data_IF_641452456043
#
_entry.id   IF_641452456043
#
_cell.length_a   1.000
_cell.length_b   1.000
_cell.length_c   1.000
_cell.angle_alpha   90.00
_cell.angle_beta   90.00
_cell.angle_gamma   90.00
#
_symmetry.space_group_name_H-M   'P 1'
#
loop_
_entity.id
_entity.type
_entity.pdbx_description
1 polymer ?
#
# COMPACT_ATOMS: atom_id res chain seq x y z
N UNK A 1 32.23 -11.87 -9.16
CA UNK A 1 30.50 -12.72 -9.40
C UNK A 1 29.36 -11.22 -9.53
N UNK A 2 28.43 -11.31 -10.46
CA UNK A 2 27.65 -10.24 -10.72
C UNK A 2 26.45 -10.55 -9.41
N UNK A 3 25.66 -9.65 -9.01
CA UNK A 3 25.34 -9.58 -7.45
C UNK A 3 23.67 -9.35 -8.61
N UNK A 4 22.84 -10.65 -8.72
CA UNK A 4 21.54 -9.64 -9.23
C UNK A 4 20.45 -9.53 -7.80
N UNK A 5 20.54 -9.69 -6.68
CA UNK A 5 19.65 -9.60 -5.57
C UNK A 5 19.31 -8.19 -5.97
N UNK A 6 20.08 -6.72 -5.88
CA UNK A 6 20.16 -5.76 -5.63
C UNK A 6 18.41 -5.19 -6.79
N UNK A 7 19.11 -5.44 -8.00
CA UNK A 7 17.99 -5.84 -9.25
C UNK A 7 16.80 -6.21 -8.87
N UNK A 8 16.83 -7.49 -8.49
CA UNK A 8 15.33 -8.24 -8.29
C UNK A 8 14.44 -7.64 -6.96
N UNK A 9 15.30 -7.09 -6.12
CA UNK A 9 14.38 -6.40 -5.02
C UNK A 9 13.67 -4.91 -5.63
N UNK A 10 14.93 -4.19 -5.96
CA UNK A 10 13.97 -3.12 -6.53
C UNK A 10 13.25 -3.16 -7.58
N UNK A 11 13.48 -4.30 -8.64
CA UNK A 11 12.30 -4.32 -9.67
C UNK A 11 10.80 -4.92 -8.64
N UNK A 12 10.68 -5.64 -8.04
CA UNK A 12 9.72 -6.50 -7.00
C UNK A 12 9.02 -5.19 -6.46
N UNK A 13 9.79 -3.75 -5.62
CA UNK A 13 9.41 -3.50 -4.87
C UNK A 13 9.24 -1.91 -5.67
N UNK A 14 9.43 -1.68 -6.91
CA UNK A 14 8.72 -1.00 -7.83
C UNK A 14 7.27 -1.05 -8.21
N UNK A 15 7.24 -2.41 -8.92
CA UNK A 15 6.25 -2.57 -9.11
C UNK A 15 5.15 -2.98 -7.74
N UNK A 16 5.29 -3.03 -6.84
CA UNK A 16 4.48 -2.99 -5.32
C UNK A 16 4.22 -1.89 -5.07
N UNK A 17 5.20 -0.50 -5.05
CA UNK A 17 4.47 0.50 -5.07
C UNK A 17 3.46 0.96 -6.22
N UNK A 18 3.91 0.53 -7.42
CA UNK A 18 2.58 0.54 -8.73
C UNK A 18 1.33 0.34 -8.44
N UNK A 19 1.07 -1.14 -7.96
CA UNK A 19 0.38 -1.61 -7.45
C UNK A 19 -0.67 -1.02 -6.27
N UNK A 20 0.32 -0.57 -5.14
CA UNK A 20 -0.90 -0.19 -4.40
C UNK A 20 -1.30 1.66 -4.79
N UNK A 21 -0.72 2.08 -5.61
CA UNK A 21 -1.42 3.21 -6.05
C UNK A 21 -3.06 3.10 -6.87
N UNK A 22 -3.66 2.01 -7.83
CA UNK A 22 -5.13 1.73 -7.77
C UNK A 22 -5.44 0.60 -6.72
N UNK A 23 -4.82 0.67 -5.59
CA UNK A 23 -5.28 -0.39 -4.09
C UNK A 23 -6.03 0.78 -3.78
N UNK A 24 -5.33 1.92 -3.56
CA UNK A 24 -5.67 3.41 -2.84
C UNK A 24 -6.83 3.76 -3.47
N UNK A 25 -6.83 4.11 -4.81
CA UNK A 25 -8.05 4.70 -5.34
C UNK A 25 -9.30 4.09 -5.22
N UNK A 26 -9.19 2.86 -5.53
CA UNK A 26 -10.09 1.62 -4.97
C UNK A 26 -10.66 1.66 -3.70
N UNK A 27 -9.73 1.30 -2.89
CA UNK A 27 -10.77 1.41 -1.37
C UNK A 27 -10.82 3.02 -1.09
N UNK A 28 -10.62 4.03 -1.24
CA UNK A 28 -11.09 5.10 -1.33
C UNK A 28 -12.52 5.04 -2.05
N UNK A 29 -12.56 4.81 -3.15
CA UNK A 29 -13.79 4.65 -3.92
C UNK A 29 -15.03 4.14 -3.48
N UNK A 30 -14.71 2.69 -2.88
CA UNK A 30 -15.44 1.97 -2.16
C UNK A 30 -15.81 2.29 -0.43
N UNK A 31 -14.72 2.16 -0.19
CA UNK A 31 -15.02 2.19 1.55
C UNK A 31 -14.75 4.21 2.03
N UNK A 32 -14.05 4.80 1.36
CA UNK A 32 -14.19 5.94 1.80
C UNK A 32 -12.82 5.70 2.58
N UNK A 33 -12.28 7.01 3.88
CA UNK A 33 -11.69 6.47 4.52
C UNK A 33 -11.28 5.69 5.63
N UNK A 34 -12.39 5.76 5.45
CA UNK A 34 -12.79 4.45 6.71
C UNK A 34 -11.84 2.59 5.91
N UNK A 35 -11.14 2.96 5.18
CA UNK A 35 -10.17 1.97 4.92
C UNK A 35 -8.85 1.88 5.46
N UNK A 36 -8.62 3.09 5.91
CA UNK A 36 -7.18 2.98 6.52
C UNK A 36 -7.15 1.91 8.10
N UNK A 37 -8.07 1.71 8.78
CA UNK A 37 -7.92 1.00 9.38
C UNK A 37 -7.26 -0.50 8.40
N UNK A 38 -7.97 -0.88 7.55
CA UNK A 38 -7.32 -2.93 7.12
C UNK A 38 -5.80 -1.97 6.68
N UNK A 39 -5.68 -1.05 5.97
CA UNK A 39 -3.84 -1.08 5.83
C UNK A 39 -3.20 -0.66 6.84
N UNK A 40 -3.86 -0.69 8.16
CA UNK A 40 -2.96 -0.32 9.23
C UNK A 40 -2.97 -1.77 9.88
N UNK A 41 -3.81 -2.21 9.77
CA UNK A 41 -3.91 -3.65 10.30
C UNK A 41 -2.93 -4.88 9.55
N UNK A 42 -3.00 -4.87 8.26
CA UNK A 42 -2.28 -5.34 7.61
C UNK A 42 -0.59 -5.10 7.33
N UNK A 43 -0.44 -3.64 7.50
CA UNK A 43 0.61 -3.53 7.74
C UNK A 43 1.60 -4.23 8.91
N UNK A 44 0.63 -3.91 9.99
CA UNK A 44 1.43 -3.87 11.24
C UNK A 44 1.65 -5.57 10.99
N UNK A 45 1.29 -6.40 10.81
CA UNK A 45 0.80 -7.92 10.57
C UNK A 45 2.19 -8.41 10.27
N UNK A 46 2.18 -7.09 8.72
CA UNK A 46 3.82 -8.13 7.81
C UNK A 46 4.61 -7.42 8.54
N UNK A 47 4.60 -6.30 8.90
CA UNK A 47 6.04 -5.62 10.13
C UNK A 47 6.01 -6.59 10.93
N UNK A 48 5.33 -7.18 11.43
CA UNK A 48 5.84 -8.49 12.87
C UNK A 48 6.24 -9.70 11.69
N UNK A 49 5.54 -10.26 10.74
CA UNK A 49 6.05 -11.57 10.33
C UNK A 49 7.26 -11.22 9.46
N UNK A 50 7.59 -9.94 9.05
CA UNK A 50 8.89 -9.62 8.44
C UNK A 50 9.87 -10.08 9.64
N UNK A 51 10.05 -9.74 11.10
CA UNK A 51 10.89 -9.70 11.98
C UNK A 51 11.00 -11.31 11.57
N UNK A 52 10.13 -12.57 11.54
CA UNK A 52 10.43 -13.65 12.10
C UNK A 52 10.77 -14.53 10.41
N UNK A 53 11.26 -13.68 9.37
CA UNK A 53 11.57 -14.42 7.91
C UNK A 53 13.25 -14.75 8.47
N UNK A 54 13.60 -15.74 7.86
CA UNK A 54 14.92 -15.98 7.96
C UNK A 54 15.90 -15.79 7.02
N UNK A 55 14.85 -15.67 5.63
CA UNK A 55 15.30 -15.42 4.19
C UNK A 55 15.47 -13.39 4.34
N UNK A 56 16.44 -12.90 3.69
CA UNK A 56 16.49 -11.69 3.65
C UNK A 56 15.61 -11.24 2.91
N UNK A 57 15.66 -11.55 1.59
CA UNK A 57 15.13 -10.93 0.25
C UNK A 57 13.54 -10.89 0.55
N UNK A 58 12.88 -12.22 0.51
CA UNK A 58 11.10 -12.15 1.86
C UNK A 58 10.91 -11.22 2.89
N UNK A 59 11.91 -11.11 3.92
CA UNK A 59 12.05 -10.17 4.90
C UNK A 59 12.08 -8.86 4.09
N UNK A 60 13.12 -8.69 3.67
CA UNK A 60 13.14 -7.14 3.34
C UNK A 60 11.43 -6.99 2.19
N UNK A 61 10.85 -7.98 1.27
CA UNK A 61 9.70 -7.68 0.40
C UNK A 61 8.91 -7.25 1.43
N UNK A 62 8.67 -7.81 2.71
CA UNK A 62 7.48 -7.80 3.38
C UNK A 62 7.69 -6.65 4.24
N UNK A 63 8.65 -6.41 5.06
CA UNK A 63 9.19 -4.85 5.45
C UNK A 63 8.48 -3.42 4.54
N UNK A 64 8.92 -3.64 3.21
CA UNK A 64 8.56 -2.76 2.26
C UNK A 64 7.14 -2.93 1.66
N UNK A 65 6.02 -3.59 1.64
CA UNK A 65 4.85 -3.82 2.12
C UNK A 65 4.48 -3.58 3.17
N UNK A 66 4.80 -3.89 4.10
CA UNK A 66 4.03 -3.16 4.85
C UNK A 66 4.49 -2.07 5.02
N UNK A 67 5.67 -1.04 5.36
CA UNK A 67 5.75 0.15 4.74
C UNK A 67 4.86 0.93 3.98
N UNK A 68 4.13 0.04 2.71
CA UNK A 68 3.44 0.63 1.50
C UNK A 68 2.22 0.72 2.48
N UNK A 69 2.01 -0.29 2.67
CA UNK A 69 0.24 -0.78 3.84
C UNK A 69 0.20 0.79 4.45
N UNK A 70 1.05 1.16 5.26
CA UNK A 70 1.45 2.03 6.61
C UNK A 70 1.42 3.59 5.56
N UNK A 71 1.70 3.70 4.43
CA UNK A 71 1.93 4.88 3.30
C UNK A 71 0.59 4.96 2.63
N UNK A 72 0.59 3.94 2.53
CA UNK A 72 -1.42 3.71 1.88
C UNK A 72 -2.38 4.79 2.55
N UNK A 73 -2.27 4.46 3.99
CA UNK A 73 -3.21 5.51 5.17
C UNK A 73 -3.14 6.66 4.85
N UNK A 74 -1.66 6.96 4.72
CA UNK A 74 -1.85 8.65 4.09
C UNK A 74 -2.40 8.84 2.90
N UNK A 75 -2.14 8.16 2.06
CA UNK A 75 -2.71 8.35 0.72
C UNK A 75 -3.79 8.30 0.66
N UNK A 76 -4.84 7.43 1.51
CA UNK A 76 -6.30 7.17 1.39
C UNK A 76 -6.55 8.89 1.74
N UNK A 77 -6.30 9.40 2.43
CA UNK A 77 -6.92 10.50 3.19
C UNK A 77 -6.51 11.87 1.86
N UNK A 78 -5.29 11.80 1.42
CA UNK A 78 -5.06 13.02 0.15
C UNK A 78 -6.18 12.27 -0.85
N UNK A 79 -6.28 11.53 -1.37
CA UNK A 79 -7.11 10.98 -2.33
C UNK A 79 -8.61 11.36 -2.02
N UNK A 80 -8.72 11.35 -1.05
CA UNK A 80 -10.42 11.61 -0.31
C UNK A 80 -10.41 13.38 -0.49
N UNK A 81 -9.56 14.14 -0.61
CA UNK A 81 -8.90 15.68 -1.42
C UNK A 81 -9.01 15.61 -2.82
N UNK A 82 -8.57 14.41 -3.07
CA UNK A 82 -8.52 14.91 -4.64
C UNK A 82 -9.62 13.97 -5.07
N UNK A 83 -10.77 13.76 -4.75
CA UNK A 83 -12.34 13.40 -5.51
C UNK A 83 -12.97 14.56 -4.86
N UNK A 84 -12.65 15.34 -3.71
CA UNK A 84 -13.00 16.68 -3.48
C UNK A 84 -13.20 17.88 -4.15
N UNK A 85 -11.52 17.57 -5.02
CA UNK A 85 -11.43 18.73 -5.90
C UNK A 85 -12.19 18.38 -7.08
N UNK A 86 -12.36 16.95 -7.35
CA UNK A 86 -13.50 16.87 -8.76
C UNK A 86 -12.12 15.84 -9.68
N UNK A 87 -10.73 15.63 -9.29
CA UNK A 87 -10.01 14.95 -10.03
C UNK A 87 -9.99 13.24 -10.17
N UNK A 88 -10.86 12.98 -9.12
CA UNK A 88 -11.52 11.57 -9.26
C UNK A 88 -13.00 11.55 -9.00
N UNK A 89 -13.55 10.61 -9.70
CA UNK A 89 -14.94 10.54 -9.87
C UNK A 89 -15.23 9.90 -8.43
N UNK A 90 -16.11 10.69 -7.83
CA UNK A 90 -17.07 10.34 -6.04
C UNK A 90 -17.89 8.92 -6.37
N UNK A 91 -17.57 7.93 -5.57
CA UNK A 91 -18.68 7.02 -5.82
C UNK A 91 -20.74 7.27 -5.40
N UNK A 92 -20.72 7.42 -6.07
CA UNK A 92 -22.51 7.64 -5.84
C UNK A 92 -23.26 7.13 -5.24
N UNK A 93 -22.87 5.48 -4.72
CA UNK A 93 -23.32 4.60 -4.13
C UNK A 93 -22.97 4.79 -2.80
N UNK A 94 -22.03 5.57 -2.20
CA UNK A 94 -21.56 5.16 -1.38
C UNK A 94 -22.60 7.03 -0.17
N UNK A 95 -23.46 6.07 0.23
CA UNK A 95 -24.14 6.85 1.58
C UNK A 95 -23.60 7.53 2.10
N UNK A 96 -23.43 9.03 2.79
CA UNK A 96 -22.64 9.84 3.68
C UNK A 96 -23.17 8.91 4.92
#
# INVERSE_FOLDING_TARGET
MINFNGLLVGFAVFLLIGIFHPIVIKAEYFWGVRSWWIFFIIGSIAAVVSLFVEKEIPSILLGVFAFSCFWSIREIFQQKRRVEKGWFPKNPKRKK
#
